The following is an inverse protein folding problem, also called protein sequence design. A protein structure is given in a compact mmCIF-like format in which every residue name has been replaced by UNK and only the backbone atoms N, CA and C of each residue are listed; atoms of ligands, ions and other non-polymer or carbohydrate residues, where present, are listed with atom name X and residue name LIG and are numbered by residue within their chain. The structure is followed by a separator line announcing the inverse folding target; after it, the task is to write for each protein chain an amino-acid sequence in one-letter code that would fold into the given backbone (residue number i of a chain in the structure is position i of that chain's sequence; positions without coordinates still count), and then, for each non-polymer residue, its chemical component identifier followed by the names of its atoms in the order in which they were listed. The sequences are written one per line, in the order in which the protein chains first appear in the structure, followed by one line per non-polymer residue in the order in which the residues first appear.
data_IF_371552035239
#
_entry.id   IF_371552035239
#
_cell.length_a   1.000
_cell.length_b   1.000
_cell.length_c   1.000
_cell.angle_alpha   90.00
_cell.angle_beta   90.00
_cell.angle_gamma   90.00
#
_symmetry.space_group_name_H-M   'P 1'
#
loop_
_entity.id
_entity.type
_entity.pdbx_description
1 polymer ?
#
# COMPACT_ATOMS: atom_id res chain seq x y z
N UNK A 1 7.01 5.88 4.81
CA UNK A 1 6.29 4.86 5.16
C UNK A 1 5.48 5.37 6.08
N UNK A 2 4.23 4.91 5.97
CA UNK A 2 3.00 5.55 6.95
C UNK A 2 2.15 4.54 7.31
N UNK A 3 1.00 4.80 8.51
CA UNK A 3 0.70 3.66 9.38
C UNK A 3 -1.11 4.82 9.47
N UNK A 4 -2.07 4.28 9.00
CA UNK A 4 -3.31 4.47 8.44
C UNK A 4 -4.66 3.76 9.75
N UNK A 5 -5.33 4.45 10.40
CA UNK A 5 -6.47 3.55 11.06
C UNK A 5 -7.37 2.90 10.18
N UNK A 6 -7.61 3.26 8.53
CA UNK A 6 -8.43 2.92 7.73
C UNK A 6 -7.91 3.01 6.64
N UNK A 7 -8.10 1.65 5.33
CA UNK A 7 -8.16 1.84 4.25
C UNK A 7 -8.72 3.00 3.36
N UNK A 8 -10.13 3.21 4.18
CA UNK A 8 -11.03 4.69 3.81
C UNK A 8 -9.87 5.65 3.97
N UNK A 9 -9.46 6.09 5.22
CA UNK A 9 -8.73 7.26 5.46
C UNK A 9 -7.82 7.32 4.25
N UNK A 10 -7.03 6.20 4.44
CA UNK A 10 -6.07 6.18 2.99
C UNK A 10 -5.88 6.56 1.75
N UNK A 11 -7.58 6.14 1.46
CA UNK A 11 -7.79 6.39 0.30
C UNK A 11 -8.46 7.91 0.07
N UNK A 12 -9.15 8.26 0.76
CA UNK A 12 -9.26 9.99 1.05
C UNK A 12 -8.11 10.48 0.92
N UNK A 13 -7.47 10.15 1.54
CA UNK A 13 -5.95 11.01 1.63
C UNK A 13 -5.03 10.93 -0.16
N UNK A 14 -5.12 9.49 -0.42
CA UNK A 14 -4.26 9.26 -1.38
C UNK A 14 -5.10 10.00 -2.95
N UNK A 15 -6.43 10.01 -2.80
CA UNK A 15 -7.57 10.29 -4.35
C UNK A 15 -8.21 11.58 -4.10
N UNK A 16 -8.43 11.90 -2.65
CA UNK A 16 -9.56 12.96 -2.55
C UNK A 16 -8.91 14.60 -2.42
N UNK A 17 -7.66 14.45 -1.80
CA UNK A 17 -6.67 15.24 -1.29
C UNK A 17 -5.66 16.27 -2.66
N UNK A 18 -4.78 17.10 -2.67
CA UNK A 18 -4.03 17.58 -3.53
C UNK A 18 -2.61 16.18 -4.13
N UNK A 19 -3.36 15.76 -3.06
CA UNK A 19 -1.97 14.28 -2.86
C UNK A 19 -2.28 13.39 -4.88
N UNK A 20 -3.63 13.51 -5.33
CA UNK A 20 -3.86 13.09 -6.53
C UNK A 20 -3.62 13.26 -7.51
N UNK A 21 -2.96 14.87 -7.30
CA UNK A 21 -2.28 15.59 -8.72
C UNK A 21 -0.57 14.72 -8.93
N UNK A 22 0.23 14.17 -7.92
CA UNK A 22 0.79 13.28 -8.15
C UNK A 22 1.03 12.01 -8.29
N UNK A 23 -0.29 11.67 -8.04
CA UNK A 23 -0.25 10.39 -8.56
C UNK A 23 -1.18 10.14 -9.96
N UNK A 24 -1.58 11.20 -10.27
CA UNK A 24 -1.69 11.26 -11.97
C UNK A 24 -0.84 11.66 -12.42
N UNK A 25 0.13 12.45 -12.24
CA UNK A 25 1.69 12.78 -12.74
C UNK A 25 2.64 11.64 -12.25
N UNK A 26 2.72 10.53 -12.28
CA UNK A 26 3.34 9.62 -11.46
C UNK A 26 4.29 9.19 -13.34
N UNK A 27 3.54 9.14 -14.35
CA UNK A 27 4.21 8.89 -15.45
C UNK A 27 5.03 9.54 -15.57
N UNK A 28 5.45 10.61 -15.06
CA UNK A 28 6.16 12.04 -15.16
C UNK A 28 7.72 11.91 -14.60
N UNK A 29 7.60 11.11 -13.52
CA UNK A 29 8.47 11.35 -12.65
C UNK A 29 8.62 9.79 -12.12
N UNK A 30 8.18 8.76 -13.17
CA UNK A 30 8.34 7.07 -12.61
C UNK A 30 8.63 6.64 -14.01
N UNK A 31 9.71 5.57 -14.58
CA UNK A 31 9.53 4.64 -15.62
C UNK A 31 8.44 3.75 -15.32
N UNK A 32 8.49 3.42 -16.20
CA UNK A 32 6.58 2.33 -17.03
C UNK A 32 7.09 0.88 -15.72
N UNK A 33 6.17 1.17 -15.00
CA UNK A 33 6.08 0.51 -13.52
C UNK A 33 5.66 -1.02 -14.48
N UNK A 34 6.66 -1.71 -14.43
CA UNK A 34 6.13 -3.41 -14.43
C UNK A 34 6.11 -4.42 -13.21
N UNK A 35 5.88 -3.81 -12.50
CA UNK A 35 5.65 -4.46 -11.05
C UNK A 35 4.91 -3.59 -9.86
N UNK A 36 4.49 -4.03 -8.87
CA UNK A 36 4.15 -3.27 -8.00
C UNK A 36 4.98 -2.39 -7.27
N UNK A 37 4.21 -1.01 -6.92
CA UNK A 37 5.65 -0.02 -6.39
C UNK A 37 5.25 0.97 -5.24
N UNK A 38 4.74 -0.38 -4.26
CA UNK A 38 3.82 -0.23 -2.77
C UNK A 38 3.08 -1.39 -3.00
N UNK A 39 3.01 -1.93 -1.57
CA UNK A 39 2.39 -2.47 -0.76
C UNK A 39 1.37 -2.16 0.33
N UNK A 40 0.09 -2.37 0.45
CA UNK A 40 -0.72 -2.35 1.94
C UNK A 40 -0.97 -3.38 2.62
N UNK A 41 -0.63 -3.46 3.78
CA UNK A 41 -0.97 -4.59 4.70
C UNK A 41 -1.54 -4.46 6.05
N UNK A 42 -2.03 -5.06 7.17
CA UNK A 42 -2.63 -4.27 8.13
C UNK A 42 -1.55 -4.97 9.28
N UNK A 43 -1.78 -4.32 9.62
CA UNK A 43 -0.94 -3.93 11.35
C UNK A 43 -1.65 -3.68 12.64
N UNK A 44 -1.10 -4.63 13.46
CA UNK A 44 -2.02 -4.39 14.85
C UNK A 44 -1.62 -2.66 14.81
N UNK A 45 -2.88 -2.26 16.13
CA UNK A 45 -2.93 -1.10 16.48
C UNK A 45 -2.02 -1.06 17.53
N UNK A 46 -1.03 0.68 17.43
CA UNK A 46 0.07 0.89 18.16
C UNK A 46 1.16 -0.01 17.55
N UNK A 47 1.38 -0.38 16.33
CA UNK A 47 2.44 -0.65 16.11
C UNK A 47 3.21 -0.11 14.62
N UNK A 48 4.69 0.34 14.68
CA UNK A 48 4.97 0.87 13.64
C UNK A 48 6.04 -0.25 13.16
N UNK A 49 5.75 -0.17 11.60
CA UNK A 49 5.93 -1.70 10.98
C UNK A 49 8.18 -1.13 10.72
N UNK A 50 8.51 -1.79 10.09
CA UNK A 50 10.55 -1.71 10.03
C UNK A 50 10.90 -1.35 8.36
N UNK A 51 11.72 -1.12 7.70
CA UNK A 51 11.84 -1.04 6.49
C UNK A 51 12.10 -2.31 5.90
N UNK A 52 12.78 -3.25 7.40
CA UNK A 52 12.77 -4.82 6.57
C UNK A 52 11.36 -5.27 6.21
N UNK A 53 10.58 -5.19 7.18
CA UNK A 53 9.12 -5.84 7.16
C UNK A 53 8.23 -5.28 5.78
N UNK A 54 8.34 -3.94 5.64
CA UNK A 54 7.91 -3.08 4.37
C UNK A 54 8.49 -3.94 3.17
N UNK A 55 9.94 -3.51 2.82
CA UNK A 55 10.26 -4.69 1.78
C UNK A 55 9.90 -6.16 2.01
N UNK A 56 9.84 -7.08 2.93
CA UNK A 56 9.10 -8.44 2.83
C UNK A 56 7.59 -8.09 2.14
N UNK A 57 7.13 -7.45 2.41
CA UNK A 57 5.78 -7.41 2.16
C UNK A 57 5.47 -6.90 0.31
N UNK A 58 6.13 -5.82 0.24
CA UNK A 58 6.53 -5.94 -1.34
C UNK A 58 7.24 -7.19 -2.56
N UNK A 59 7.83 -7.32 -1.58
CA UNK A 59 8.45 -8.82 -2.23
C UNK A 59 7.05 -9.49 -2.55
N UNK A 60 6.68 -9.96 -0.93
CA UNK A 60 5.37 -11.20 -1.27
C UNK A 60 4.46 -10.37 -2.38
N UNK A 61 3.98 -9.31 -2.67
CA UNK A 61 3.03 -8.99 -3.95
C UNK A 61 3.62 -8.69 -4.49
N UNK A 62 4.90 -8.79 -5.31
CA UNK A 62 5.47 -8.79 -6.33
C UNK A 62 5.51 -10.50 -6.65
N UNK A 63 5.64 -11.30 -6.05
CA UNK A 63 5.85 -12.79 -6.00
C UNK A 63 4.52 -13.63 -6.12
N UNK A 64 3.15 -12.83 -5.60
CA UNK A 64 2.53 -13.61 -5.43
C UNK A 64 0.85 -12.66 -5.94
N UNK A 65 1.64 -11.54 -6.12
CA UNK A 65 -0.11 -10.72 -6.65
C UNK A 65 -1.17 -10.23 -5.02
N UNK A 66 -2.13 -9.68 -5.28
CA UNK A 66 -2.73 -9.47 -3.99
C UNK A 66 -3.25 -10.95 -3.10
N UNK A 67 -3.00 -10.59 -1.94
CA UNK A 67 -3.40 -11.30 -0.45
C UNK A 67 -3.44 -10.80 0.70
N UNK A 68 -4.07 -11.63 1.42
CA UNK A 68 -4.36 -11.08 2.86
C UNK A 68 -2.91 -10.46 3.89
N UNK A 69 -1.74 -11.35 2.96
CA UNK A 69 -0.59 -10.82 3.30
C UNK A 69 0.08 -9.78 2.88
N UNK A 70 -0.50 -9.43 1.36
CA UNK A 70 0.16 -7.79 1.11
C UNK A 70 -0.59 -7.64 -0.16
N UNK A 71 -1.02 -6.30 -0.44
CA UNK A 71 -2.38 -5.79 -1.19
C UNK A 71 -1.82 -4.57 -1.87
N UNK A 72 -3.20 -4.25 -2.67
CA UNK A 72 -2.76 -2.61 -3.25
C UNK A 72 -4.42 -2.06 -3.17
N UNK A 73 -4.63 -1.08 -3.90
CA UNK A 73 -5.98 -1.08 -3.77
C UNK A 73 -7.10 -1.32 -4.64
N UNK A 74 -6.16 -1.97 -5.52
CA UNK A 74 -6.61 -2.63 -6.75
C UNK A 74 -7.47 -3.91 -6.43
N UNK A 75 -7.35 -4.71 -4.81
CA UNK A 75 -7.80 -5.41 -4.11
C UNK A 75 -7.66 -5.62 -2.58
N UNK A 76 -8.72 -5.17 -1.56
CA UNK A 76 -8.52 -4.77 -0.20
C UNK A 76 -8.73 -6.25 -0.07
N UNK A 77 -7.95 -6.56 1.16
CA UNK A 77 -8.76 -7.59 1.88
C UNK A 77 -9.11 -7.43 3.32
N UNK A 78 -9.72 -8.19 3.94
CA UNK A 78 -10.27 -7.74 6.04
C UNK A 78 -9.09 -8.31 6.43
N UNK A 79 -8.56 -7.59 7.56
CA UNK A 79 -7.51 -8.05 8.42
C UNK A 79 -7.96 -9.25 9.71
N UNK A 80 -7.43 -10.11 9.03
CA UNK A 80 -7.22 -11.41 9.70
C UNK A 80 -7.73 -11.30 11.25
N UNK A 81 -8.33 -11.13 11.69
CA UNK A 81 -8.52 -10.77 13.38
C UNK A 81 -7.99 -12.22 14.02
N UNK A 82 -6.75 -11.63 14.95
CA UNK A 82 -6.09 -12.35 15.69
C UNK A 82 -6.67 -11.53 17.19
#
# INVERSE_FOLDING_TARGET
MSVWESVESLRQFTYKTVHVNYVKQRKAWFEKLEQPVYALWWLPAGQIPTIPEAKTRLDHLMAHGNSPTAFTFGKIFEPTVN
#
